data_IF_509278341336
#
_entry.id   IF_509278341336
#
_cell.length_a   1.000
_cell.length_b   1.000
_cell.length_c   1.000
_cell.angle_alpha   90.00
_cell.angle_beta   90.00
_cell.angle_gamma   90.00
#
_symmetry.space_group_name_H-M   'P 1'
#
loop_
_entity.id
_entity.type
_entity.pdbx_description
1 polymer ?
#
# COMPACT_ATOMS: atom_id res chain seq x y z
N UNK A 1 -12.80 -21.45 -2.42
CA UNK A 1 -13.31 -20.44 -2.63
C UNK A 1 -12.09 -19.08 -3.91
N UNK A 2 -12.39 -18.92 -4.03
CA UNK A 2 -11.74 -18.33 -5.75
C UNK A 2 -11.59 -16.42 -5.32
N UNK A 3 -10.52 -15.57 -5.66
CA UNK A 3 -10.80 -14.84 -5.25
C UNK A 3 -12.07 -13.38 -5.77
N UNK A 4 -12.16 -14.05 -6.56
CA UNK A 4 -13.60 -13.64 -7.60
C UNK A 4 -15.21 -13.76 -6.61
N UNK A 5 -15.07 -14.44 -5.69
CA UNK A 5 -15.78 -15.63 -4.89
C UNK A 5 -16.31 -14.15 -3.52
N UNK A 6 -14.88 -14.24 -3.08
CA UNK A 6 -14.82 -13.36 -1.77
C UNK A 6 -15.17 -12.43 -1.79
N UNK A 7 -14.96 -11.43 -3.35
CA UNK A 7 -15.09 -10.36 -3.21
C UNK A 7 -16.50 -9.75 -3.30
N UNK A 8 -16.99 -10.54 -4.32
CA UNK A 8 -18.45 -11.14 -4.24
C UNK A 8 -19.07 -11.17 -3.23
N UNK A 9 -18.39 -12.06 -2.08
CA UNK A 9 -19.53 -12.00 -0.68
C UNK A 9 -19.17 -10.64 -0.12
N UNK A 10 -17.90 -10.33 -0.16
CA UNK A 10 -17.83 -9.01 1.00
C UNK A 10 -18.33 -7.41 0.19
N UNK A 11 -18.48 -7.80 -1.00
CA UNK A 11 -19.85 -7.18 -1.51
C UNK A 11 -21.23 -6.77 -1.11
N UNK A 12 -21.54 -7.69 -1.08
CA UNK A 12 -22.75 -8.26 -0.78
C UNK A 12 -22.95 -8.03 0.53
N UNK A 13 -22.46 -8.44 1.62
CA UNK A 13 -22.17 -8.20 2.97
C UNK A 13 -22.45 -6.96 2.85
N UNK A 14 -21.14 -6.05 2.63
CA UNK A 14 -21.34 -5.00 2.53
C UNK A 14 -21.81 -3.39 2.49
N UNK A 15 -22.82 -4.07 1.37
CA UNK A 15 -23.37 -3.10 0.14
C UNK A 15 -22.31 -2.30 -0.78
N UNK A 16 -21.11 -2.37 -0.18
CA UNK A 16 -20.25 -1.83 -1.22
C UNK A 16 -20.00 -2.45 -2.69
N UNK A 17 -19.29 -2.23 -3.72
CA UNK A 17 -19.13 -2.34 -5.09
C UNK A 17 -18.30 -3.33 -5.40
N UNK A 18 -17.98 -4.23 -6.10
CA UNK A 18 -17.08 -5.26 -6.76
C UNK A 18 -16.14 -4.55 -7.09
N UNK A 19 -16.01 -3.54 -7.52
CA UNK A 19 -14.57 -2.63 -7.71
C UNK A 19 -14.46 -1.75 -6.36
N UNK A 20 -14.98 -2.02 -5.47
CA UNK A 20 -14.27 -0.77 -4.58
C UNK A 20 -13.89 -1.85 -3.86
N UNK A 21 -14.07 -3.36 -3.06
CA UNK A 21 -13.60 -4.43 -2.48
C UNK A 21 -12.54 -4.36 -3.32
N UNK A 22 -11.91 -4.62 -4.19
CA UNK A 22 -10.88 -4.69 -5.09
C UNK A 22 -10.07 -3.87 -4.92
N UNK A 23 -10.16 -2.79 -4.95
CA UNK A 23 -9.26 -1.61 -4.57
C UNK A 23 -9.22 -1.62 -3.18
N UNK A 24 -9.94 -1.83 -2.34
CA UNK A 24 -9.42 -1.84 -1.15
C UNK A 24 -8.08 -3.47 -0.37
N UNK A 25 -8.37 -4.32 -1.67
CA UNK A 25 -6.99 -4.91 -1.30
C UNK A 25 -7.19 -6.55 -0.78
N UNK A 26 -8.73 -6.94 -0.75
CA UNK A 26 -8.84 -8.59 0.28
C UNK A 26 -7.96 -9.32 -0.13
N UNK A 27 -7.54 -10.44 0.47
CA UNK A 27 -6.74 -11.49 -0.75
C UNK A 27 -7.11 -12.69 0.02
N UNK A 28 -7.51 -13.89 -0.13
CA UNK A 28 -7.50 -15.26 0.06
C UNK A 28 -5.60 -15.35 0.30
N UNK A 29 -5.70 -15.63 1.80
CA UNK A 29 -4.41 -16.15 1.82
C UNK A 29 -4.43 -17.47 1.76
N UNK A 30 -4.14 -17.73 1.04
CA UNK A 30 -3.88 -19.46 0.70
C UNK A 30 -2.64 -19.88 1.58
N UNK A 31 -2.89 -20.68 2.28
CA UNK A 31 -2.32 -21.90 3.01
C UNK A 31 -0.95 -22.43 2.95
N UNK A 32 -0.31 -21.86 1.80
CA UNK A 32 1.23 -22.14 1.15
C UNK A 32 1.75 -20.60 0.73
N UNK A 33 0.89 -19.50 0.69
CA UNK A 33 1.50 -18.27 0.41
C UNK A 33 2.36 -18.10 1.33
N UNK A 34 4.27 -18.78 1.17
CA UNK A 34 5.45 -18.57 2.01
C UNK A 34 5.38 -16.87 2.00
N UNK A 35 4.81 -15.89 1.43
CA UNK A 35 4.33 -14.81 1.48
C UNK A 35 3.88 -13.86 2.91
N UNK A 36 4.17 -14.63 4.06
CA UNK A 36 4.34 -13.75 5.14
C UNK A 36 4.09 -12.47 5.16
N UNK A 37 3.73 -11.48 5.52
CA UNK A 37 3.98 -10.03 5.68
C UNK A 37 5.20 -9.56 6.92
N UNK A 38 5.45 -10.96 7.52
CA UNK A 38 6.99 -11.35 8.25
C UNK A 38 7.44 -12.19 8.40
N UNK A 39 7.58 -12.46 6.41
CA UNK A 39 8.87 -13.92 6.09
C UNK A 39 10.52 -12.69 6.12
N UNK A 40 10.75 -12.86 6.81
CA UNK A 40 12.16 -12.39 6.49
C UNK A 40 12.95 -12.47 5.48
N UNK A 41 12.23 -13.38 4.34
CA UNK A 41 12.67 -13.90 2.98
C UNK A 41 12.69 -12.33 2.09
N UNK A 42 11.95 -11.17 2.34
CA UNK A 42 11.66 -10.02 1.44
C UNK A 42 12.36 -8.84 1.93
N UNK A 43 13.54 -9.06 2.83
CA UNK A 43 14.76 -8.13 2.70
C UNK A 43 14.09 -7.61 3.96
N UNK A 44 15.20 -6.15 4.54
CA UNK A 44 14.84 -5.78 5.49
C UNK A 44 13.48 -4.63 5.53
N UNK A 45 12.54 -5.21 6.26
CA UNK A 45 11.07 -4.56 6.31
C UNK A 45 11.16 -3.02 7.35
N UNK A 46 12.85 -2.91 7.06
CA UNK A 46 12.88 -1.46 8.47
C UNK A 46 13.61 -0.81 7.14
N UNK A 47 12.53 0.19 6.40
CA UNK A 47 13.25 1.30 6.22
C UNK A 47 13.01 2.74 6.58
N UNK A 48 14.81 3.30 6.82
CA UNK A 48 14.78 4.58 7.26
C UNK A 48 14.30 5.46 6.62
N UNK A 49 13.47 6.17 6.82
CA UNK A 49 12.59 7.32 6.01
C UNK A 49 13.16 8.24 6.40
N UNK A 50 14.27 8.60 6.97
CA UNK A 50 15.23 9.88 6.92
C UNK A 50 16.16 9.24 6.13
N UNK A 51 16.64 8.30 5.98
CA UNK A 51 17.82 8.07 4.81
C UNK A 51 16.91 8.15 3.18
N UNK A 52 15.98 7.30 3.62
CA UNK A 52 15.15 7.62 2.13
C UNK A 52 14.83 8.71 1.71
N UNK A 53 14.62 9.62 2.84
CA UNK A 53 14.25 11.63 2.49
C UNK A 53 15.39 12.05 1.91
N UNK A 54 16.46 11.92 2.82
CA UNK A 54 18.16 12.32 2.27
C UNK A 54 18.17 11.94 0.83
N UNK A 55 17.76 10.84 0.72
CA UNK A 55 18.51 10.31 -0.81
C UNK A 55 17.60 11.02 -2.28
N UNK A 56 16.41 11.23 -2.07
CA UNK A 56 15.08 11.83 -2.56
C UNK A 56 15.58 12.89 -2.93
N UNK A 57 16.07 13.80 -1.55
CA UNK A 57 16.75 15.30 -1.79
C UNK A 57 17.91 15.72 -2.73
N UNK A 58 19.04 14.53 -2.78
CA UNK A 58 20.35 14.46 -3.11
C UNK A 58 19.96 15.07 -4.90
N UNK A 59 18.78 14.91 -5.47
CA UNK A 59 19.00 15.17 -7.23
C UNK A 59 17.74 16.38 -7.24
N UNK A 60 17.46 17.05 -6.22
CA UNK A 60 16.69 17.93 -7.02
C UNK A 60 17.23 19.48 -6.90
N UNK A 61 17.10 19.99 -8.11
CA UNK A 61 17.67 21.58 -8.04
C UNK A 61 16.32 22.42 -6.84
N UNK A 62 16.85 23.04 -5.85
CA UNK A 62 16.30 23.53 -5.39
C UNK A 62 14.72 24.20 -5.86
N UNK A 63 13.62 23.59 -5.68
CA UNK A 63 12.39 24.18 -6.16
C UNK A 63 11.94 24.98 -5.20
N UNK A 64 12.25 27.19 -5.93
CA UNK A 64 11.73 27.53 -4.51
C UNK A 64 10.42 27.56 -3.38
N UNK A 65 11.18 27.68 -2.85
CA UNK A 65 10.13 27.30 -1.71
C UNK A 65 9.05 28.58 -1.84
N UNK A 66 7.42 27.93 -2.47
CA UNK A 66 6.43 29.34 -2.59
C UNK A 66 5.82 29.31 -1.10
N UNK A 67 6.45 30.27 -0.14
CA UNK A 67 5.24 30.82 0.72
C UNK A 67 4.00 30.84 0.57
N UNK A 68 3.65 30.22 1.44
CA UNK A 68 2.07 30.49 1.57
C UNK A 68 1.45 31.85 1.86
N UNK A 69 1.21 32.76 0.90
CA UNK A 69 0.92 34.45 1.20
C UNK A 69 -0.17 34.58 2.04
N UNK A 70 0.43 35.17 3.02
CA UNK A 70 -1.11 35.62 3.97
C UNK A 70 -1.50 36.51 4.13
N UNK A 71 -3.13 35.85 4.12
CA UNK A 71 -4.10 36.67 3.53
C UNK A 71 -4.81 37.62 4.52
#
# INVERSE_FOLDING_TARGET
MKQNELNRAVAQATGETVSTIKRLGFLLSEPDDSRHPESEEFGPYVIDWDELEAQRHIGEPERPHNEPTPV
#
